data_IF_714590926504
#
_entry.id   IF_714590926504
#
_cell.length_a   1.000
_cell.length_b   1.000
_cell.length_c   1.000
_cell.angle_alpha   90.00
_cell.angle_beta   90.00
_cell.angle_gamma   90.00
#
_symmetry.space_group_name_H-M   'P 1'
#
loop_
_entity.id
_entity.type
_entity.pdbx_description
1 polymer ?
#
# COMPACT_ATOMS: atom_id res chain seq x y z
N UNK A 1 32.26 26.09 11.48
CA UNK A 1 32.19 27.21 10.54
C UNK A 1 31.41 27.40 9.23
N UNK A 2 30.92 28.58 9.29
CA UNK A 2 29.26 28.97 8.38
C UNK A 2 29.41 28.58 6.67
N UNK A 3 28.43 28.10 6.75
CA UNK A 3 27.98 28.10 5.49
C UNK A 3 28.77 28.28 3.96
N UNK A 4 28.31 27.54 2.66
CA UNK A 4 28.03 27.55 1.66
C UNK A 4 27.06 26.68 1.06
N UNK A 5 26.21 27.47 0.16
CA UNK A 5 24.64 26.83 -0.11
C UNK A 5 25.28 27.50 -1.44
N UNK A 6 25.19 26.21 -2.76
CA UNK A 6 25.22 26.42 -3.68
C UNK A 6 24.07 25.57 -4.60
N UNK A 7 23.02 26.08 -4.50
CA UNK A 7 21.63 25.58 -5.40
C UNK A 7 22.24 25.69 -6.98
N UNK A 8 22.65 24.73 -7.32
CA UNK A 8 22.76 24.41 -9.26
C UNK A 8 21.53 23.41 -9.39
N UNK A 9 20.43 23.53 -10.29
CA UNK A 9 19.67 22.59 -10.66
C UNK A 9 20.69 22.08 -12.37
N UNK A 10 20.46 21.16 -12.05
CA UNK A 10 21.16 20.26 -13.36
C UNK A 10 22.45 18.89 -13.07
N UNK A 11 22.24 17.87 -13.29
CA UNK A 11 22.92 16.54 -13.09
C UNK A 11 23.32 16.33 -11.39
N UNK A 12 22.43 15.06 -11.73
CA UNK A 12 22.12 14.08 -10.30
C UNK A 12 23.54 13.54 -10.41
N UNK A 13 24.84 13.70 -9.94
CA UNK A 13 26.11 13.24 -9.53
C UNK A 13 25.46 12.56 -8.40
N UNK A 14 25.52 11.07 -8.27
CA UNK A 14 26.00 10.15 -7.55
C UNK A 14 27.05 10.64 -6.32
N UNK A 15 26.66 11.30 -5.14
CA UNK A 15 27.55 11.06 -4.34
C UNK A 15 27.42 9.46 -2.84
N UNK A 16 28.35 8.69 -3.28
CA UNK A 16 27.95 7.17 -2.38
C UNK A 16 29.06 8.05 -0.79
N UNK A 17 27.65 8.19 -0.01
CA UNK A 17 28.87 8.07 1.32
C UNK A 17 28.38 6.77 2.14
N UNK A 18 29.84 6.15 2.01
CA UNK A 18 30.08 4.74 2.95
C UNK A 18 29.31 4.88 4.18
N UNK A 19 28.58 4.24 4.13
CA UNK A 19 28.20 3.98 5.51
C UNK A 19 28.41 2.38 6.12
N UNK A 20 29.53 2.63 6.90
CA UNK A 20 29.83 1.64 7.77
C UNK A 20 28.68 1.54 8.70
N UNK A 21 29.44 0.33 9.51
CA UNK A 21 28.04 -0.44 10.16
C UNK A 21 27.61 0.76 11.69
N UNK A 22 26.71 1.99 11.43
CA UNK A 22 26.26 2.59 12.65
C UNK A 22 25.27 1.57 13.46
N UNK A 23 25.21 2.13 14.96
CA UNK A 23 24.42 1.20 15.56
C UNK A 23 22.89 1.91 16.17
N UNK A 24 22.21 1.05 16.02
CA UNK A 24 20.55 1.78 16.26
C UNK A 24 20.45 3.01 16.77
N UNK A 25 21.03 4.00 17.62
CA UNK A 25 20.36 4.86 17.96
C UNK A 25 20.72 6.07 16.67
N UNK A 26 21.78 5.54 16.27
CA UNK A 26 22.41 6.53 15.29
C UNK A 26 21.96 6.46 13.71
N UNK A 27 20.89 5.53 13.62
CA UNK A 27 20.37 5.26 12.32
C UNK A 27 19.29 6.31 12.17
N UNK A 28 18.36 6.88 13.44
CA UNK A 28 17.11 7.57 13.61
C UNK A 28 17.98 9.00 13.41
N UNK A 29 18.66 9.58 14.07
CA UNK A 29 19.18 11.01 14.02
C UNK A 29 19.76 11.01 12.30
N UNK A 30 20.51 10.20 11.82
CA UNK A 30 20.51 10.21 10.25
C UNK A 30 19.47 10.12 9.49
N UNK A 31 18.26 9.74 9.51
CA UNK A 31 16.80 9.90 8.88
C UNK A 31 16.58 11.05 9.34
N UNK A 32 16.19 11.53 10.54
CA UNK A 32 15.32 12.73 11.05
C UNK A 32 15.68 14.09 9.96
N UNK A 33 16.86 14.03 9.39
CA UNK A 33 18.10 15.10 8.61
C UNK A 33 17.38 15.02 7.52
N UNK A 34 17.16 13.65 6.67
CA UNK A 34 16.87 13.74 5.85
C UNK A 34 15.29 13.89 5.23
N UNK A 35 14.37 13.38 6.22
CA UNK A 35 13.07 14.26 6.09
C UNK A 35 12.98 15.57 6.05
N UNK A 36 13.42 16.49 7.01
CA UNK A 36 13.17 17.81 7.30
C UNK A 36 13.43 18.73 6.05
N UNK A 37 14.09 18.11 4.77
CA UNK A 37 14.33 19.03 3.74
C UNK A 37 13.23 18.83 2.76
N UNK A 38 12.55 17.55 2.17
CA UNK A 38 11.39 17.16 1.60
C UNK A 38 9.99 17.17 2.19
N UNK A 39 9.56 18.40 3.18
CA UNK A 39 8.54 18.24 4.02
C UNK A 39 7.79 19.66 3.21
N UNK A 40 8.43 20.20 2.44
CA UNK A 40 8.20 21.84 1.57
C UNK A 40 7.32 21.78 0.77
N UNK A 41 6.60 20.55 -0.02
CA UNK A 41 5.51 20.66 -1.12
C UNK A 41 4.45 19.23 -0.47
N UNK A 42 3.72 19.91 0.03
CA UNK A 42 2.23 18.64 0.23
C UNK A 42 2.14 17.72 1.25
N UNK A 43 2.73 17.81 2.34
CA UNK A 43 2.41 16.48 3.16
C UNK A 43 0.99 16.09 3.91
N UNK A 44 -0.20 16.74 3.34
CA UNK A 44 -1.23 16.95 4.31
C UNK A 44 -2.20 16.07 3.67
N UNK A 45 -2.85 14.58 4.45
CA UNK A 45 -3.69 14.06 3.99
C UNK A 45 -5.37 14.37 3.32
N UNK A 46 -6.24 14.02 2.59
CA UNK A 46 -7.52 14.72 2.57
C UNK A 46 -7.99 15.09 3.48
N UNK A 47 -7.77 14.27 4.67
CA UNK A 47 -8.64 14.77 6.13
C UNK A 47 -7.85 15.86 7.22
N UNK A 48 -6.44 16.42 6.69
CA UNK A 48 -5.39 17.66 7.15
C UNK A 48 -4.63 17.15 8.05
N UNK A 49 -4.43 15.57 8.13
CA UNK A 49 -4.06 14.94 8.99
C UNK A 49 -2.11 14.75 8.63
N UNK A 50 -1.08 13.99 9.14
CA UNK A 50 0.18 13.85 8.57
C UNK A 50 -0.54 12.13 8.48
N UNK A 51 0.35 11.93 7.48
CA UNK A 51 0.50 10.53 6.75
C UNK A 51 1.35 9.79 7.71
N UNK A 52 0.70 8.17 8.24
CA UNK A 52 1.44 7.62 9.18
C UNK A 52 2.83 6.86 8.62
N UNK A 53 3.74 6.70 9.74
CA UNK A 53 4.79 6.39 9.49
C UNK A 53 5.01 4.58 9.81
N UNK A 54 6.11 4.12 10.03
CA UNK A 54 6.41 2.89 10.19
C UNK A 54 5.92 2.29 11.99
N UNK A 55 6.06 3.58 12.72
CA UNK A 55 5.74 3.44 14.00
C UNK A 55 4.28 2.93 13.83
N UNK A 56 4.02 4.28 13.51
CA UNK A 56 2.21 3.84 13.53
C UNK A 56 1.79 2.59 13.10
N UNK A 57 2.13 2.22 12.13
CA UNK A 57 1.68 1.19 11.29
C UNK A 57 1.72 0.22 12.50
N UNK A 58 3.35 -0.53 12.93
CA UNK A 58 3.54 -1.20 13.57
C UNK A 58 2.71 -1.03 15.09
N UNK A 59 2.52 -0.35 15.73
CA UNK A 59 1.88 -0.21 16.97
C UNK A 59 0.27 0.03 16.92
N UNK A 60 0.13 0.08 15.83
CA UNK A 60 -1.37 -0.61 15.82
C UNK A 60 -1.71 -1.74 15.03
N UNK A 61 -1.10 -2.26 14.62
CA UNK A 61 -0.81 -4.07 14.91
C UNK A 61 -0.96 -4.69 15.86
N UNK A 62 0.16 -4.04 16.34
CA UNK A 62 0.69 -5.02 18.17
C UNK A 62 -0.97 -4.52 18.72
N UNK A 63 -1.57 -3.22 18.81
CA UNK A 63 -2.44 -2.84 19.76
C UNK A 63 -3.75 -4.18 19.49
N UNK A 64 -4.27 -3.96 17.82
CA UNK A 64 -4.86 -4.86 17.28
C UNK A 64 -4.85 -6.07 17.52
N UNK A 65 -3.57 -6.68 18.07
CA UNK A 65 -3.22 -8.83 18.44
C UNK A 65 -3.16 -8.86 16.80
N UNK A 66 -2.70 -8.23 15.62
CA UNK A 66 -2.58 -8.60 14.22
C UNK A 66 -1.06 -8.83 13.98
N UNK A 67 -0.41 -10.45 14.23
CA UNK A 67 0.99 -10.78 14.41
C UNK A 67 1.40 -10.57 12.91
N UNK A 68 2.76 -9.74 12.81
CA UNK A 68 3.46 -9.64 11.70
C UNK A 68 5.05 -9.60 11.78
N UNK A 69 5.50 -10.02 10.73
CA UNK A 69 7.10 -9.98 10.77
C UNK A 69 7.56 -9.27 9.73
N UNK A 70 8.38 -8.61 9.83
CA UNK A 70 9.10 -7.41 8.79
C UNK A 70 10.63 -7.51 8.44
N UNK A 71 10.71 -8.30 7.41
CA UNK A 71 12.43 -7.96 6.50
C UNK A 71 12.43 -6.86 6.25
N UNK A 72 13.80 -6.14 5.84
CA UNK A 72 14.63 -5.40 5.49
C UNK A 72 15.16 -5.82 3.93
N UNK A 73 15.07 -5.27 2.88
CA UNK A 73 15.77 -5.62 1.72
C UNK A 73 16.00 -4.12 0.93
N UNK A 74 16.87 -4.11 -0.05
CA UNK A 74 17.31 -3.30 -1.14
C UNK A 74 15.89 -2.98 -1.64
N UNK A 75 15.47 -1.63 -2.46
CA UNK A 75 14.65 -1.12 -3.12
C UNK A 75 14.95 -1.74 -4.53
N UNK A 76 13.23 -2.56 -4.96
CA UNK A 76 13.38 -3.41 -5.82
C UNK A 76 12.15 -2.71 -7.17
N UNK A 77 13.40 -2.43 -7.83
CA UNK A 77 12.64 -1.16 -8.91
C UNK A 77 12.16 -2.38 -10.54
N UNK A 78 12.29 -3.08 -10.53
CA UNK A 78 11.89 -4.27 -11.57
C UNK A 78 11.76 -4.79 -11.08
N UNK A 79 10.74 -6.17 -11.82
CA UNK A 79 9.73 -6.77 -11.84
C UNK A 79 10.77 -8.33 -11.42
N UNK A 80 11.63 -8.35 -11.73
CA UNK A 80 12.94 -9.44 -11.60
C UNK A 80 13.44 -9.45 -10.80
N UNK A 81 13.89 -8.19 -9.63
CA UNK A 81 14.73 -7.79 -8.53
C UNK A 81 13.63 -8.25 -7.29
N UNK A 82 12.25 -8.35 -7.82
CA UNK A 82 11.06 -8.10 -7.19
C UNK A 82 10.76 -9.68 -6.74
N UNK A 83 11.19 -10.48 -7.90
CA UNK A 83 11.41 -12.09 -7.47
C UNK A 83 12.48 -12.69 -7.21
N UNK A 84 13.91 -11.73 -7.63
CA UNK A 84 15.45 -12.74 -6.78
C UNK A 84 15.47 -12.18 -5.48
N UNK A 85 14.87 -11.19 -4.80
CA UNK A 85 15.30 -10.79 -3.65
C UNK A 85 13.99 -11.24 -2.69
N UNK A 86 13.20 -12.01 -2.99
CA UNK A 86 12.39 -12.66 -2.28
C UNK A 86 12.85 -13.16 -0.99
N UNK A 87 12.50 -13.16 -0.02
CA UNK A 87 13.21 -14.43 1.38
C UNK A 87 12.69 -15.95 0.98
N UNK A 88 13.81 -16.08 0.41
CA UNK A 88 13.94 -17.46 -0.33
C UNK A 88 13.35 -18.54 1.47
N UNK A 89 12.37 -19.57 0.83
CA UNK A 89 11.07 -20.78 1.86
C UNK A 89 10.33 -19.61 2.32
N UNK A 90 9.90 -18.36 2.05
CA UNK A 90 8.98 -18.40 2.28
C UNK A 90 7.32 -18.26 1.84
N UNK A 91 6.42 -18.88 1.97
CA UNK A 91 5.35 -19.60 2.09
C UNK A 91 4.38 -18.30 2.11
N UNK A 92 3.19 -17.64 0.93
CA UNK A 92 2.41 -17.14 0.94
C UNK A 92 2.14 -16.06 0.02
N UNK A 93 1.39 -15.93 -0.05
CA UNK A 93 0.75 -14.76 -1.10
C UNK A 93 1.62 -13.60 -1.36
N UNK A 94 2.59 -13.26 -2.59
CA UNK A 94 2.67 -11.66 -2.99
C UNK A 94 1.45 -10.92 -3.90
N UNK A 95 1.49 -9.91 -3.13
CA UNK A 95 0.21 -8.91 -3.92
C UNK A 95 1.02 -8.16 -4.44
N UNK A 96 0.37 -7.40 -5.18
CA UNK A 96 0.30 -5.85 -6.14
C UNK A 96 -0.80 -5.20 -5.94
N UNK A 97 -0.35 -4.04 -5.72
CA UNK A 97 -2.07 -2.79 -5.50
C UNK A 97 -1.92 -2.23 -6.28
N UNK A 98 -3.43 -1.98 -6.76
CA UNK A 98 -3.78 -0.76 -7.73
C UNK A 98 -4.76 0.17 -6.91
N UNK A 99 -4.25 1.12 -7.29
CA UNK A 99 -4.65 2.54 -6.59
C UNK A 99 -5.59 2.95 -8.07
N UNK A 100 -6.62 2.80 -7.63
CA UNK A 100 -7.71 3.43 -9.12
C UNK A 100 -8.68 4.59 -9.16
N UNK A 101 -9.26 4.72 -10.00
CA UNK A 101 -9.95 5.89 -9.83
C UNK A 101 -11.43 5.97 -11.10
N UNK A 102 -12.67 6.04 -10.55
CA UNK A 102 -13.36 6.59 -11.97
C UNK A 102 -13.95 7.97 -12.55
N UNK A 103 -14.50 7.70 -13.54
CA UNK A 103 -14.83 9.82 -13.87
C UNK A 103 -15.66 10.81 -12.72
N UNK A 104 -16.40 9.65 -11.53
CA UNK A 104 -17.23 10.16 -11.12
C UNK A 104 -15.90 10.53 -9.56
N UNK A 105 -14.69 10.01 -9.75
CA UNK A 105 -14.32 10.70 -8.37
C UNK A 105 -14.20 9.46 -7.51
N UNK A 106 -15.19 8.77 -7.11
CA UNK A 106 -14.89 7.43 -6.35
C UNK A 106 -13.11 7.10 -6.88
N UNK A 107 -12.56 6.52 -5.64
CA UNK A 107 -11.26 5.71 -5.43
C UNK A 107 -11.31 4.45 -4.84
N UNK A 108 -10.53 3.14 -5.73
CA UNK A 108 -10.59 2.01 -4.87
C UNK A 108 -8.63 1.80 -4.90
N UNK A 109 -8.72 1.08 -4.06
CA UNK A 109 -7.81 0.00 -3.57
C UNK A 109 -7.88 -1.04 -4.05
N UNK A 110 -7.41 -1.50 -4.75
CA UNK A 110 -7.37 -3.29 -5.46
C UNK A 110 -6.49 -3.52 -4.92
N UNK A 111 -6.38 -4.91 -4.49
CA UNK A 111 -5.11 -5.35 -3.65
C UNK A 111 -5.60 -7.09 -4.63
N UNK A 112 -4.43 -7.81 -5.31
CA UNK A 112 -4.34 -8.91 -5.91
C UNK A 112 -3.01 -9.74 -6.13
N UNK A 113 -3.34 -11.34 -6.45
CA UNK A 113 -2.04 -11.67 -6.82
C UNK A 113 -1.40 -10.72 -7.88
N UNK A 114 0.14 -10.70 -7.34
CA UNK A 114 1.08 -10.15 -7.86
C UNK A 114 1.03 -10.70 -9.08
N UNK A 115 1.02 -11.55 -9.88
CA UNK A 115 0.53 -12.80 -10.92
C UNK A 115 -0.67 -12.61 -11.92
N UNK A 116 -1.69 -12.00 -10.99
CA UNK A 116 -2.96 -11.82 -11.49
C UNK A 116 -3.16 -10.90 -12.77
N UNK A 117 -3.76 -11.02 -13.89
CA UNK A 117 -4.10 -9.98 -15.08
C UNK A 117 -5.64 -9.44 -14.24
N UNK A 118 -5.42 -7.65 -14.52
CA UNK A 118 -6.81 -7.36 -14.09
C UNK A 118 -6.90 -7.02 -15.54
N UNK A 119 -8.03 -6.99 -16.38
CA UNK A 119 -9.03 -5.89 -16.97
C UNK A 119 -9.76 -5.16 -16.37
N UNK A 120 -9.19 -3.66 -16.62
CA UNK A 120 -10.01 -2.70 -15.79
C UNK A 120 -11.52 -2.23 -16.28
N UNK A 121 -11.87 -3.06 -17.69
CA UNK A 121 -13.11 -2.35 -18.18
C UNK A 121 -13.65 -3.92 -17.26
N UNK A 122 -13.44 -4.68 -17.09
CA UNK A 122 -14.52 -5.92 -16.28
C UNK A 122 -14.69 -5.89 -15.02
N UNK A 123 -13.56 -5.28 -14.23
CA UNK A 123 -13.06 -4.84 -13.25
C UNK A 123 -14.35 -3.83 -12.71
N UNK A 124 -14.12 -2.41 -13.26
CA UNK A 124 -15.34 -1.56 -13.33
C UNK A 124 -16.67 -1.71 -13.69
N UNK A 125 -17.08 -2.96 -14.31
CA UNK A 125 -18.19 -3.28 -14.45
C UNK A 125 -18.67 -4.02 -13.45
N UNK A 126 -17.75 -5.11 -12.64
CA UNK A 126 -17.85 -5.74 -11.47
C UNK A 126 -18.55 -5.06 -10.20
N UNK A 127 -17.67 -4.03 -10.10
CA UNK A 127 -17.69 -2.89 -9.08
C UNK A 127 -19.29 -1.89 -9.33
N UNK A 128 -19.33 -1.99 -10.51
CA UNK A 128 -20.21 -0.94 -10.50
C UNK A 128 -20.05 0.15 -10.93
N UNK A 129 -18.64 0.71 -10.94
CA UNK A 129 -17.73 1.76 -10.96
C UNK A 129 -17.71 2.54 -12.45
N UNK A 130 -18.45 1.90 -13.52
CA UNK A 130 -18.13 2.24 -14.46
C UNK A 130 -16.39 2.19 -15.28
N UNK A 131 -16.02 2.71 -16.22
CA UNK A 131 -14.77 3.14 -16.41
C UNK A 131 -13.31 3.28 -15.37
N UNK A 132 -12.86 2.33 -15.38
CA UNK A 132 -11.53 2.76 -14.09
C UNK A 132 -10.44 3.22 -14.75
N UNK A 133 -9.45 3.93 -13.86
CA UNK A 133 -8.09 4.36 -14.82
C UNK A 133 -7.11 4.70 -13.40
N UNK A 134 -6.36 4.39 -13.61
CA UNK A 134 -5.12 4.79 -12.34
C UNK A 134 -5.22 6.29 -11.50
N UNK A 135 -5.27 5.95 -10.28
CA UNK A 135 -4.82 7.68 -9.58
C UNK A 135 -3.69 8.13 -9.99
N UNK A 136 -3.78 9.69 -9.77
CA UNK A 136 -2.18 10.12 -9.79
C UNK A 136 -1.71 9.98 -8.48
N UNK A 137 -0.04 9.71 -8.99
CA UNK A 137 0.80 10.33 -7.35
C UNK A 137 0.10 10.86 -6.74
N UNK A 138 -0.41 12.41 -6.97
CA UNK A 138 -0.75 13.31 -5.97
C UNK A 138 -2.16 12.98 -5.37
N UNK A 139 -2.86 12.13 -6.02
CA UNK A 139 -4.30 11.36 -5.41
C UNK A 139 -3.34 10.38 -4.24
N UNK A 140 -2.85 9.27 -4.95
CA UNK A 140 -1.78 8.61 -4.07
C UNK A 140 -1.70 9.13 -2.78
N UNK A 141 -0.32 10.11 -2.39
CA UNK A 141 -0.07 10.69 -1.25
C UNK A 141 -1.11 11.31 -0.42
N UNK A 142 -2.16 11.97 -1.19
CA UNK A 142 -3.50 12.70 -0.47
C UNK A 142 -4.74 11.65 0.20
N UNK A 143 -4.82 10.33 -0.31
CA UNK A 143 -5.62 9.66 0.19
C UNK A 143 -5.04 8.47 0.72
N UNK A 144 -3.85 8.19 0.70
CA UNK A 144 -3.03 6.98 1.35
C UNK A 144 -1.66 7.13 1.59
N UNK A 145 -1.59 8.67 1.92
CA UNK A 145 -0.08 9.19 2.50
C UNK A 145 0.80 8.90 1.59
N UNK A 146 1.47 7.76 0.89
CA UNK A 146 2.34 6.93 0.29
C UNK A 146 2.63 7.22 -1.11
N UNK A 147 3.91 7.09 -1.99
CA UNK A 147 4.46 7.70 -2.96
C UNK A 147 4.53 6.49 -4.20
N UNK A 148 4.32 6.10 -5.01
CA UNK A 148 4.12 5.68 -5.87
C UNK A 148 5.61 4.38 -5.72
N UNK A 149 5.15 3.06 -5.89
CA UNK A 149 6.58 2.06 -5.96
C UNK A 149 6.01 1.34 -4.36
N UNK A 150 5.32 1.89 -3.32
CA UNK A 150 5.56 1.52 -1.94
C UNK A 150 3.69 1.32 -1.71
N UNK A 151 2.65 1.02 -2.86
CA UNK A 151 1.10 1.17 -2.89
C UNK A 151 1.48 -0.16 -2.51
N UNK A 152 0.61 -0.02 -0.90
CA UNK A 152 -0.16 -1.24 0.17
C UNK A 152 -1.37 -0.95 0.53
N UNK A 153 -1.94 -2.07 0.88
CA UNK A 153 -3.62 -2.18 1.80
C UNK A 153 -3.05 -1.85 3.56
N UNK A 154 -2.07 -1.45 3.75
CA UNK A 154 -1.26 -1.06 4.79
C UNK A 154 -1.72 0.25 5.05
N UNK A 155 -1.86 1.03 3.84
CA UNK A 155 -1.91 2.71 3.86
C UNK A 155 -3.17 3.04 4.31
N UNK A 156 -4.48 2.50 4.22
CA UNK A 156 -5.79 2.20 4.49
C UNK A 156 -6.15 2.53 6.20
N UNK A 157 -4.50 3.32 6.70
CA UNK A 157 -4.91 3.53 8.26
C UNK A 157 -4.73 5.17 8.07
N UNK A 158 -3.97 5.90 6.94
CA UNK A 158 -4.12 7.00 6.91
C UNK A 158 -5.33 7.71 6.19
N UNK A 159 -6.68 6.68 5.34
CA UNK A 159 -7.94 6.92 5.06
C UNK A 159 -8.72 7.66 5.90
N UNK A 160 -8.99 8.13 6.98
CA UNK A 160 -9.73 8.11 8.25
C UNK A 160 -11.04 8.47 8.00
N UNK A 161 -11.05 9.10 6.45
CA UNK A 161 -12.71 9.76 6.10
C UNK A 161 -13.20 8.02 5.34
N UNK A 162 -12.91 7.43 4.71
CA UNK A 162 -12.83 6.45 4.07
C UNK A 162 -13.73 6.36 2.87
N UNK A 163 -12.86 7.17 2.51
CA UNK A 163 -12.87 7.86 1.03
C UNK A 163 -12.62 7.24 -0.16
N UNK A 164 -11.70 5.46 0.39
CA UNK A 164 -11.21 5.03 -0.80
C UNK A 164 -11.82 3.19 -0.31
N UNK A 165 -12.62 2.90 -1.44
CA UNK A 165 -12.73 1.45 -1.61
C UNK A 165 -11.61 0.22 -1.41
N UNK A 166 -11.95 -0.47 -0.82
CA UNK A 166 -11.00 -1.33 -0.47
C UNK A 166 -11.70 -2.99 -1.14
N UNK A 167 -11.18 -3.45 -1.85
CA UNK A 167 -11.22 -4.49 -2.74
C UNK A 167 -10.25 -5.38 -2.72
N UNK A 168 -10.51 -6.85 -3.00
CA UNK A 168 -9.40 -7.74 -2.63
C UNK A 168 -9.66 -8.91 -3.34
N UNK A 169 -8.92 -9.60 -3.89
CA UNK A 169 -9.18 -10.95 -5.09
C UNK A 169 -9.26 -11.97 -3.88
N UNK A 170 -10.12 -13.14 -4.05
CA UNK A 170 -10.81 -14.28 -3.66
C UNK A 170 -9.36 -14.74 -3.21
N UNK A 171 -8.53 -15.34 -4.70
CA UNK A 171 -7.37 -16.42 -4.55
C UNK A 171 -6.68 -15.84 -3.66
N UNK A 172 -6.24 -14.58 -3.21
CA UNK A 172 -5.09 -14.53 -1.81
C UNK A 172 -5.87 -15.59 -0.46
N UNK A 173 -7.08 -15.18 -0.42
CA UNK A 173 -8.06 -15.86 0.89
C UNK A 173 -7.04 -17.37 1.36
N UNK A 174 -6.24 -17.89 0.05
CA UNK A 174 -6.05 -19.54 0.10
C UNK A 174 -4.48 -19.88 0.53
N UNK A 175 -4.06 -17.94 0.81
CA UNK A 175 -2.65 -18.32 1.49
C UNK A 175 -3.07 -18.35 3.38
N UNK A 176 -1.78 -18.75 3.59
CA UNK A 176 -2.06 -18.92 5.05
C UNK A 176 -1.27 -17.16 5.58
N UNK A 177 -0.41 -16.39 4.38
CA UNK A 177 0.07 -15.47 4.91
C UNK A 177 0.18 -14.79 3.50
N UNK A 178 0.36 -13.43 3.93
CA UNK A 178 0.23 -12.46 2.83
C UNK A 178 1.55 -11.29 2.93
N UNK A 179 2.71 -11.50 2.15
CA UNK A 179 3.42 -10.26 2.25
C UNK A 179 2.91 -8.95 1.39
N UNK A 180 3.65 -7.94 2.09
CA UNK A 180 2.99 -6.60 1.70
C UNK A 180 4.22 -5.65 2.27
N UNK A 181 4.25 -4.47 1.39
CA UNK A 181 5.34 -3.19 2.22
C UNK A 181 4.70 -2.28 3.28
N UNK A 182 4.84 -2.18 4.57
CA UNK A 182 4.75 -1.11 4.89
C UNK A 182 5.18 0.70 4.63
N UNK A 183 4.15 0.69 3.61
CA UNK A 183 4.26 2.12 2.85
C UNK A 183 5.48 2.57 2.23
N UNK A 184 7.16 1.40 2.70
CA UNK A 184 7.96 1.87 2.05
C UNK A 184 8.34 0.09 1.32
N UNK A 185 9.17 0.50 0.23
CA UNK A 185 9.78 -0.32 -0.62
C UNK A 185 10.98 -0.95 -0.39
N UNK A 186 11.66 -0.39 1.05
CA UNK A 186 12.57 -1.23 0.97
C UNK A 186 12.34 -2.10 2.79
N UNK A 187 11.28 -2.17 2.53
CA UNK A 187 10.31 -3.43 3.73
C UNK A 187 9.69 -4.50 2.87
N UNK A 188 9.30 -5.94 3.72
CA UNK A 188 8.19 -6.71 3.40
C UNK A 188 8.01 -6.94 4.76
N UNK A 189 6.48 -6.80 4.79
CA UNK A 189 5.82 -7.36 6.48
C UNK A 189 5.07 -8.53 5.88
N UNK A 190 5.30 -9.58 6.19
CA UNK A 190 4.40 -10.76 6.29
C UNK A 190 3.31 -10.90 7.59
N UNK A 191 1.99 -10.79 7.37
CA UNK A 191 0.76 -11.12 8.01
C UNK A 191 0.10 -12.23 7.75
N UNK A 192 -0.67 -13.02 8.62
CA UNK A 192 -2.09 -14.11 8.28
C UNK A 192 -2.86 -13.28 7.24
N UNK A 193 -3.41 -13.79 6.87
CA UNK A 193 -4.13 -13.05 5.10
C UNK A 193 -5.62 -12.73 6.12
N UNK A 194 -5.84 -13.19 7.22
CA UNK A 194 -7.17 -12.98 8.06
C UNK A 194 -6.84 -11.51 8.99
N UNK A 195 -5.11 -11.45 8.89
CA UNK A 195 -4.97 -10.40 9.90
C UNK A 195 -4.86 -9.29 8.74
N UNK A 196 -4.74 -9.46 7.69
CA UNK A 196 -4.63 -8.09 6.87
C UNK A 196 -6.33 -7.77 6.70
N UNK A 197 -7.41 -8.64 6.13
CA UNK A 197 -8.54 -8.18 6.81
C UNK A 197 -9.28 -8.01 7.71
N UNK A 198 -8.82 -8.33 8.79
CA UNK A 198 -9.34 -7.31 9.66
C UNK A 198 -8.48 -6.02 10.29
N UNK A 199 -7.48 -5.79 9.95
CA UNK A 199 -7.06 -4.49 9.54
C UNK A 199 -7.54 -3.65 8.76
N UNK A 200 -8.07 -4.43 8.11
CA UNK A 200 -9.16 -3.48 6.50
C UNK A 200 -10.16 -3.02 7.13
N UNK A 201 -10.76 -4.04 7.78
CA UNK A 201 -11.97 -3.78 8.81
C UNK A 201 -11.59 -2.99 9.84
N UNK A 202 -10.88 -3.15 10.69
CA UNK A 202 -10.48 -2.14 11.57
C UNK A 202 -10.20 -0.84 11.10
N UNK A 203 -9.92 -0.64 10.40
CA UNK A 203 -9.14 0.56 9.42
C UNK A 203 -10.37 1.29 8.66
N UNK A 204 -11.76 0.75 9.10
CA UNK A 204 -13.08 1.03 8.54
C UNK A 204 -13.41 1.23 6.77
N UNK A 205 -12.37 0.15 6.48
CA UNK A 205 -12.14 -0.41 4.59
C UNK A 205 -12.48 -1.83 4.85
N UNK A 206 -14.32 -2.26 4.89
CA UNK A 206 -14.32 -3.52 4.80
C UNK A 206 -14.19 -4.38 3.87
N UNK A 207 -13.29 -5.06 3.19
CA UNK A 207 -13.32 -5.52 1.55
C UNK A 207 -14.68 -5.43 0.67
N UNK A 208 -14.16 -5.93 -0.42
CA UNK A 208 -14.92 -6.05 -1.54
C UNK A 208 -14.45 -7.10 -2.02
N UNK A 209 -14.83 -8.38 -1.76
CA UNK A 209 -13.67 -9.29 -2.32
C UNK A 209 -14.31 -9.68 -4.02
N UNK A 210 -12.87 -9.78 -4.63
CA UNK A 210 -12.94 -9.97 -5.96
C UNK A 210 -13.24 -11.44 -6.56
N UNK A 211 -13.90 -11.99 -7.36
CA UNK A 211 -13.43 -13.25 -7.97
C UNK A 211 -12.63 -12.91 -9.42
N UNK A 212 -11.53 -13.24 -9.89
CA UNK A 212 -10.69 -13.04 -11.61
C UNK A 212 -11.33 -14.24 -11.82
N UNK A 213 -12.03 -14.44 -13.42
CA UNK A 213 -12.39 -15.60 -13.67
C UNK A 213 -11.26 -16.08 -15.35
N UNK A 214 -11.24 -17.55 -15.05
CA UNK A 214 -10.18 -17.64 -16.70
C UNK A 214 -10.52 -16.88 -17.79
N UNK A 215 -12.23 -16.43 -18.65
CA UNK A 215 -12.45 -15.70 -19.50
C UNK A 215 -12.15 -14.46 -19.07
N UNK A 216 -11.39 -13.56 -17.98
CA UNK A 216 -10.96 -12.37 -17.70
C UNK A 216 -12.30 -11.78 -17.25
N UNK A 217 -13.02 -11.79 -16.89
CA UNK A 217 -14.28 -11.34 -16.64
C UNK A 217 -13.83 -11.09 -14.84
N UNK A 218 -14.67 -10.14 -13.96
CA UNK A 218 -14.59 -10.49 -12.76
C UNK A 218 -15.71 -9.96 -12.07
N UNK A 219 -16.02 -11.25 -11.21
CA UNK A 219 -17.22 -10.95 -10.72
C UNK A 219 -17.19 -10.59 -8.77
N UNK A 220 -18.26 -10.14 -8.24
CA UNK A 220 -18.03 -9.65 -7.03
C UNK A 220 -19.16 -10.78 -5.65
N UNK A 221 -18.11 -11.28 -4.94
CA UNK A 221 -18.97 -12.44 -4.04
C UNK A 221 -19.85 -11.19 -3.50
N UNK A 222 -21.54 -11.37 -4.10
CA UNK A 222 -22.39 -10.56 -2.73
C UNK A 222 -22.75 -11.25 -1.32
N UNK A 223 -22.15 -12.48 -1.30
CA UNK A 223 -22.18 -13.11 0.11
C UNK A 223 -21.92 -12.76 1.31
N UNK A 224 -20.46 -12.48 1.15
CA UNK A 224 -19.02 -11.99 2.05
C UNK A 224 -19.58 -10.38 2.34
N UNK A 225 -20.47 -9.61 1.11
CA UNK A 225 -20.44 -7.95 0.88
C UNK A 225 -21.47 -7.27 1.66
N UNK A 226 -21.99 -8.23 2.05
CA UNK A 226 -23.89 -7.37 3.17
C UNK A 226 -23.26 -6.88 3.90
N UNK A 227 -23.67 -5.66 4.49
CA UNK A 227 -24.15 -5.14 5.88
C UNK A 227 -25.13 -5.42 6.63
N UNK A 228 -25.16 -5.62 7.87
CA UNK A 228 -26.41 -5.98 8.59
C UNK A 228 -28.12 -5.66 8.21
N UNK A 229 -28.13 -4.33 7.50
CA UNK A 229 -29.23 -4.13 7.45
C UNK A 229 -29.26 -4.71 5.46
N UNK A 230 -28.71 -5.15 4.95
CA UNK A 230 -29.08 -6.62 3.79
C UNK A 230 -28.42 -5.74 2.66
N UNK A 231 -28.19 -4.24 2.91
CA UNK A 231 -27.26 -3.94 1.75
C UNK A 231 -26.22 -4.15 1.00
N UNK A 232 -26.15 -4.35 -0.54
CA UNK A 232 -24.61 -4.57 -1.19
C UNK A 232 -23.90 -3.40 -0.64
N UNK A 233 -22.01 -3.75 0.31
CA UNK A 233 -21.50 -3.12 0.33
C UNK A 233 -20.99 -2.32 -0.75
N UNK A 234 -22.02 -1.75 -1.90
CA UNK A 234 -21.04 -0.68 -3.15
C UNK A 234 -22.13 0.12 -3.23
N UNK A 235 -21.99 1.37 -2.09
CA UNK A 235 -22.67 2.56 -2.73
C UNK A 235 -21.85 3.68 -1.77
#
# INVERSE_FOLDING_TARGET
>A
MVIKRSCSYGKITSTSVAVGRLSKPDYIAARVLCLTEMTSLTGQLNNGSVAADLEKIFFFLEKHGLSSTTRDHPPMFTVADSQALRPFGVSGGYTKNLFLRNKKGTMWLVTCDENQSVDLRHLGTALGAGRLSFASPERLMRFLGITTGAVSPLALINDVTHTVYFAIDQSLLRHDQLHVHPLVNTLTTTLPTIGLVEFAMKTGHPPVYLKFNHDGSVTVDRFNNKMPDGRLKVT
#
